data_IF_729604060647
#
_entry.id   IF_729604060647
#
_cell.length_a   1.000
_cell.length_b   1.000
_cell.length_c   1.000
_cell.angle_alpha   90.00
_cell.angle_beta   90.00
_cell.angle_gamma   90.00
#
_symmetry.space_group_name_H-M   'P 1'
#
loop_
_entity.id
_entity.type
_entity.pdbx_description
1 polymer ?
#
# COMPACT_ATOMS: atom_id res chain seq x y z
N UNK A 1 -14.91 -0.02 -38.95
CA UNK A 1 -15.04 -0.39 -37.88
C UNK A 1 -13.81 -0.11 -37.10
N UNK A 2 -13.65 0.35 -35.84
CA UNK A 2 -12.23 -0.12 -34.93
C UNK A 2 -12.23 -1.13 -33.73
N UNK A 3 -11.57 -2.09 -34.02
CA UNK A 3 -11.37 -3.54 -33.70
C UNK A 3 -11.33 -2.73 -32.08
N UNK A 4 -11.90 -3.21 -30.81
CA UNK A 4 -11.91 -2.92 -28.99
C UNK A 4 -10.60 -3.71 -28.86
N UNK A 5 -9.62 -2.95 -28.29
CA UNK A 5 -8.13 -3.43 -27.80
C UNK A 5 -8.88 -4.25 -26.47
N UNK A 6 -7.84 -5.04 -26.30
CA UNK A 6 -7.98 -5.79 -24.79
C UNK A 6 -8.64 -5.20 -23.49
N UNK A 7 -8.34 -4.03 -23.41
CA UNK A 7 -8.72 -3.13 -22.07
C UNK A 7 -10.11 -2.60 -22.40
N UNK A 8 -10.87 -2.18 -23.48
CA UNK A 8 -11.52 -2.02 -23.89
C UNK A 8 -13.00 -3.35 -23.81
N UNK A 9 -12.18 -3.97 -24.39
CA UNK A 9 -13.07 -5.23 -23.89
C UNK A 9 -13.64 -5.47 -22.29
N UNK A 10 -12.60 -5.55 -21.51
CA UNK A 10 -13.25 -5.86 -20.04
C UNK A 10 -13.91 -4.66 -19.57
N UNK A 11 -14.57 -3.26 -20.41
CA UNK A 11 -15.18 -2.76 -20.10
C UNK A 11 -16.91 -2.80 -19.75
N UNK A 12 -17.76 -2.54 -19.13
CA UNK A 12 -19.12 -2.82 -19.25
C UNK A 12 -18.94 -1.97 -20.89
N UNK A 13 -20.43 -3.21 -21.58
CA UNK A 13 -20.52 -2.73 -22.72
C UNK A 13 -20.86 -0.88 -22.73
N UNK A 14 -21.56 -0.35 -22.19
CA UNK A 14 -22.27 1.28 -22.42
C UNK A 14 -20.88 2.01 -22.64
N UNK A 15 -19.89 1.44 -22.03
CA UNK A 15 -18.22 2.49 -21.97
C UNK A 15 -17.47 2.06 -23.01
N UNK A 16 -17.73 0.60 -23.90
CA UNK A 16 -16.87 -0.06 -24.93
C UNK A 16 -16.95 1.79 -26.31
N UNK A 17 -15.96 1.66 -26.80
CA UNK A 17 -16.07 2.73 -27.84
C UNK A 17 -16.29 4.17 -27.10
N UNK A 18 -15.89 4.72 -25.54
CA UNK A 18 -15.81 5.73 -25.53
C UNK A 18 -14.90 6.17 -24.81
N UNK A 19 -14.56 7.70 -24.99
CA UNK A 19 -13.65 7.70 -24.33
C UNK A 19 -13.93 8.41 -22.83
N UNK A 20 -13.05 7.76 -21.82
CA UNK A 20 -13.20 8.04 -20.46
C UNK A 20 -11.62 8.84 -19.93
N UNK A 21 -11.88 9.65 -19.18
CA UNK A 21 -10.78 10.35 -18.85
C UNK A 21 -10.21 9.51 -16.89
N UNK A 22 -9.40 9.30 -17.69
CA UNK A 22 -8.99 8.29 -16.32
C UNK A 22 -7.65 9.27 -16.05
N UNK A 23 -7.68 9.21 -13.97
CA UNK A 23 -6.46 9.85 -13.33
C UNK A 23 -5.17 9.78 -13.80
N UNK A 24 -4.41 10.31 -14.28
CA UNK A 24 -3.34 10.09 -14.54
C UNK A 24 -2.28 9.59 -13.35
N UNK A 25 -2.15 9.53 -12.36
CA UNK A 25 -1.60 9.21 -10.85
C UNK A 25 0.02 9.74 -10.74
N UNK A 26 0.10 10.73 -11.84
CA UNK A 26 1.80 11.68 -12.07
C UNK A 26 1.09 12.65 -11.07
N UNK A 27 0.25 13.66 -11.39
CA UNK A 27 0.19 14.87 -11.07
C UNK A 27 -0.14 14.91 -9.64
N UNK A 28 -0.04 15.85 -8.80
CA UNK A 28 -0.17 16.27 -7.18
C UNK A 28 -1.73 16.16 -6.90
N UNK A 29 -2.72 16.42 -8.01
CA UNK A 29 -4.10 16.41 -7.57
C UNK A 29 -4.40 14.90 -7.57
N UNK A 30 -3.88 14.05 -8.63
CA UNK A 30 -4.08 12.59 -8.88
C UNK A 30 -3.66 11.84 -7.78
N UNK A 31 -2.40 12.37 -7.57
CA UNK A 31 -1.74 11.56 -5.99
C UNK A 31 -2.44 12.14 -4.65
N UNK A 32 -2.80 12.97 -4.40
CA UNK A 32 -3.26 13.06 -2.88
C UNK A 32 -4.56 12.70 -2.82
N UNK A 33 -5.22 12.61 -3.89
CA UNK A 33 -6.93 11.92 -4.65
C UNK A 33 -6.62 10.55 -4.09
N UNK A 34 -5.60 9.72 -4.53
CA UNK A 34 -5.50 8.28 -4.47
C UNK A 34 -5.06 8.30 -3.16
N UNK A 35 -3.89 9.09 -2.48
CA UNK A 35 -3.98 9.03 -0.83
C UNK A 35 -4.67 9.17 0.07
N UNK A 36 -6.08 10.14 -0.33
CA UNK A 36 -6.91 9.96 0.43
C UNK A 36 -8.22 8.89 0.21
N UNK A 37 -8.51 8.22 -1.34
CA UNK A 37 -8.91 6.74 -1.50
C UNK A 37 -8.51 5.87 -0.32
N UNK A 38 -7.09 5.89 0.11
CA UNK A 38 -6.39 5.03 0.45
C UNK A 38 -6.52 4.64 1.95
N UNK A 39 -6.30 6.23 2.24
CA UNK A 39 -6.91 6.83 4.08
C UNK A 39 -8.28 6.55 4.55
N UNK A 40 -8.96 6.57 3.68
CA UNK A 40 -10.67 6.43 3.75
C UNK A 40 -11.04 4.42 3.83
N UNK A 41 -9.88 4.00 2.92
CA UNK A 41 -10.07 2.17 2.84
C UNK A 41 -9.43 1.91 4.15
N UNK A 42 -8.60 2.30 4.80
CA UNK A 42 -7.74 1.83 6.24
C UNK A 42 -8.83 1.97 6.90
N UNK A 43 -9.74 3.29 7.41
CA UNK A 43 -10.41 4.10 8.07
C UNK A 43 -11.49 2.67 8.27
N UNK A 44 -12.15 2.65 6.88
CA UNK A 44 -13.03 1.32 7.04
C UNK A 44 -12.65 0.45 7.41
N UNK A 45 -12.06 -0.71 6.96
CA UNK A 45 -11.12 -1.96 6.88
C UNK A 45 -10.83 -1.41 9.24
N UNK A 46 -10.20 -0.68 9.50
CA UNK A 46 -10.14 -0.65 10.59
C UNK A 46 -11.12 -0.97 11.73
N UNK A 47 -12.72 0.25 10.97
CA UNK A 47 -13.95 0.15 11.77
C UNK A 47 -14.53 -1.30 11.76
N UNK A 48 -14.47 -2.51 10.72
CA UNK A 48 -15.22 -3.59 10.97
C UNK A 48 -14.12 -4.55 11.74
N UNK A 49 -13.27 -4.54 12.62
CA UNK A 49 -12.42 -5.13 13.09
C UNK A 49 -11.83 -4.64 14.82
N UNK A 50 -12.88 -5.34 15.87
CA UNK A 50 -12.41 -4.56 17.38
C UNK A 50 -11.08 -4.36 17.76
N UNK A 51 -9.94 -5.72 16.72
CA UNK A 51 -8.70 -5.45 17.31
C UNK A 51 -7.67 -5.09 15.99
N UNK A 52 -7.14 -3.53 16.31
CA UNK A 52 -6.13 -3.04 15.02
C UNK A 52 -5.08 -2.43 15.83
N UNK A 53 -4.40 -2.53 15.17
CA UNK A 53 -2.65 -2.01 15.50
C UNK A 53 -2.00 -1.12 14.50
N UNK A 54 -1.35 -0.61 15.12
CA UNK A 54 -0.45 0.35 14.25
C UNK A 54 1.20 0.14 14.52
N UNK A 55 1.97 0.02 13.43
CA UNK A 55 2.82 -0.17 13.82
C UNK A 55 4.32 0.39 12.75
N UNK A 56 5.43 0.86 13.33
CA UNK A 56 6.77 1.26 12.87
C UNK A 56 7.22 0.53 13.08
N UNK A 57 7.90 -0.15 11.86
CA UNK A 57 9.27 -1.01 11.59
C UNK A 57 10.52 0.18 11.12
N UNK A 58 11.58 0.39 12.20
CA UNK A 58 12.63 0.72 11.92
C UNK A 58 13.78 -0.14 11.91
N UNK A 59 15.07 0.25 11.38
CA UNK A 59 15.83 -0.45 11.06
C UNK A 59 17.01 0.19 12.43
N UNK A 60 18.00 -0.65 13.47
CA UNK A 60 18.65 -0.36 14.19
C UNK A 60 19.86 0.23 13.37
N UNK A 61 20.75 0.96 14.26
CA UNK A 61 22.05 1.55 13.38
C UNK A 61 23.21 0.42 12.79
N UNK A 62 23.28 -0.96 13.25
CA UNK A 62 24.18 -1.63 12.99
C UNK A 62 23.44 -2.55 11.71
N UNK A 63 21.94 -2.59 11.46
CA UNK A 63 21.30 -3.43 10.00
C UNK A 63 20.61 -2.24 9.48
N UNK A 64 21.11 -0.82 8.77
CA UNK A 64 20.78 -0.27 8.02
C UNK A 64 21.05 -0.87 6.46
N UNK A 65 20.24 -0.51 6.25
CA UNK A 65 20.39 -0.78 4.18
C UNK A 65 21.30 -0.23 3.88
N UNK A 66 22.18 -1.19 2.75
CA UNK A 66 22.84 -0.04 2.25
C UNK A 66 22.58 1.04 1.18
N UNK A 67 23.13 2.11 1.33
CA UNK A 67 22.43 3.72 0.85
C UNK A 67 21.05 3.95 1.68
N UNK A 68 20.83 3.37 2.65
CA UNK A 68 19.87 3.85 3.33
C UNK A 68 18.15 3.77 3.03
N UNK A 69 18.59 2.27 1.75
CA UNK A 69 17.21 2.52 1.16
C UNK A 69 16.13 1.47 1.95
N UNK A 70 14.91 1.18 0.99
CA UNK A 70 13.94 0.51 1.93
C UNK A 70 13.98 -0.82 1.15
N UNK A 71 14.38 -2.46 1.96
CA UNK A 71 14.33 -3.18 1.19
C UNK A 71 13.07 -4.27 1.52
N UNK A 72 12.26 -3.79 0.14
CA UNK A 72 10.61 -4.92 0.49
C UNK A 72 10.87 -6.28 1.05
N UNK A 73 12.25 -7.23 1.09
CA UNK A 73 12.08 -8.13 1.47
C UNK A 73 12.23 -8.39 3.00
N UNK A 74 12.76 -7.28 3.61
CA UNK A 74 12.40 -7.32 5.24
C UNK A 74 11.55 -7.22 5.86
N UNK A 75 10.30 -6.34 5.00
CA UNK A 75 8.81 -6.38 5.47
C UNK A 75 8.87 -7.78 4.92
N UNK A 76 8.89 -8.22 4.13
CA UNK A 76 7.94 -9.86 3.69
C UNK A 76 8.26 -10.82 4.96
N UNK A 77 9.44 -10.51 5.22
CA UNK A 77 10.16 -11.96 6.31
C UNK A 77 9.80 -11.73 7.50
N UNK A 78 9.63 -10.14 7.99
CA UNK A 78 8.71 -10.18 9.10
C UNK A 78 7.40 -10.36 9.15
N UNK A 79 6.72 -9.69 8.21
CA UNK A 79 5.16 -10.71 7.79
C UNK A 79 5.28 -11.80 7.88
N UNK A 80 5.69 -12.46 7.43
CA UNK A 80 5.87 -14.41 7.52
C UNK A 80 6.57 -14.54 8.93
N UNK A 81 7.42 -14.18 9.21
CA UNK A 81 7.72 -14.48 11.14
C UNK A 81 6.40 -14.27 11.90
N UNK A 82 5.52 -12.75 11.86
CA UNK A 82 4.39 -12.66 12.46
C UNK A 82 3.23 -13.50 12.35
N UNK A 83 2.87 -13.70 11.09
CA UNK A 83 1.68 -14.38 10.70
C UNK A 83 2.21 -16.06 11.30
N UNK A 84 3.59 -16.89 11.49
CA UNK A 84 3.17 -18.14 11.98
C UNK A 84 3.13 -17.73 13.35
N UNK A 85 4.02 -16.77 14.47
CA UNK A 85 3.91 -16.43 15.76
C UNK A 85 2.58 -16.37 16.08
N UNK A 86 1.35 -16.37 15.24
CA UNK A 86 0.00 -15.55 15.66
C UNK A 86 -0.92 -16.44 15.13
N UNK A 87 -0.54 -17.36 14.58
CA UNK A 87 -1.09 -18.58 13.59
C UNK A 87 -2.33 -19.35 15.07
N UNK A 88 -3.26 -19.84 15.17
CA UNK A 88 -4.20 -19.55 13.49
C UNK A 88 -4.88 -18.15 13.11
N UNK A 89 -4.38 -17.38 14.09
CA UNK A 89 -5.27 -15.93 13.74
C UNK A 89 -4.28 -15.42 12.22
N UNK A 90 -5.21 -14.66 11.47
CA UNK A 90 -4.87 -14.42 10.08
C UNK A 90 -4.89 -12.79 10.19
N UNK A 91 -3.97 -12.15 9.94
CA UNK A 91 -4.38 -10.29 10.05
C UNK A 91 -3.81 -10.23 8.20
N UNK A 92 -5.05 -8.93 8.82
CA UNK A 92 -4.79 -7.88 6.99
C UNK A 92 -3.67 -6.86 6.79
N UNK A 93 -3.36 -6.38 6.15
CA UNK A 93 -2.04 -5.14 6.08
C UNK A 93 -2.12 -4.31 5.23
N UNK A 94 -1.95 -3.00 5.80
CA UNK A 94 -1.44 -1.91 5.03
C UNK A 94 -0.42 -1.18 5.07
N UNK A 95 0.55 -1.18 4.11
CA UNK A 95 2.07 -0.87 4.44
C UNK A 95 2.11 0.44 3.67
N UNK A 96 2.84 1.16 4.22
CA UNK A 96 4.15 2.35 3.60
C UNK A 96 5.23 2.51 3.98
N UNK A 97 6.16 2.45 3.23
CA UNK A 97 7.66 2.92 3.18
C UNK A 97 7.68 4.28 3.71
N UNK A 98 8.31 4.80 4.50
CA UNK A 98 8.75 6.27 4.28
C UNK A 98 10.31 6.66 5.03
N UNK A 99 10.80 8.01 4.76
CA UNK A 99 11.75 7.91 5.42
C UNK A 99 11.93 9.50 6.29
N UNK A 100 12.73 9.50 7.25
CA UNK A 100 12.28 10.18 8.66
C UNK A 100 13.20 11.88 8.12
N UNK A 101 12.33 12.74 8.45
CA UNK A 101 12.55 13.23 8.31
C UNK A 101 14.05 14.60 8.55
N UNK A 102 14.86 14.17 9.37
CA UNK A 102 16.05 14.73 10.02
C UNK A 102 17.22 14.07 8.78
N UNK A 103 17.62 12.59 9.39
CA UNK A 103 18.27 11.52 9.12
C UNK A 103 17.75 10.70 7.79
N UNK A 104 17.10 11.36 6.93
CA UNK A 104 16.25 9.89 5.86
C UNK A 104 16.66 8.54 6.46
N UNK A 105 15.86 7.96 7.30
CA UNK A 105 16.26 6.97 8.13
C UNK A 105 14.84 6.23 7.56
N UNK A 106 15.31 4.93 6.90
CA UNK A 106 14.20 4.31 5.89
C UNK A 106 13.71 3.45 7.49
N UNK A 107 11.64 3.32 7.23
CA UNK A 107 11.40 2.97 7.77
C UNK A 107 10.02 2.12 7.82
N UNK A 108 9.18 1.24 7.97
CA UNK A 108 7.77 1.01 7.14
C UNK A 108 6.93 1.33 8.57
N UNK A 109 5.51 1.86 7.78
CA UNK A 109 4.27 1.66 8.66
C UNK A 109 3.32 1.16 8.50
N UNK A 110 2.56 0.09 8.86
CA UNK A 110 1.71 -0.89 8.99
C UNK A 110 0.51 -0.42 10.29
N UNK A 111 -0.43 -0.89 9.14
CA UNK A 111 -1.96 -0.77 10.05
C UNK A 111 -2.02 -2.28 9.72
N UNK A 112 -2.91 -3.26 11.03
CA UNK A 112 -3.14 -4.13 10.99
C UNK A 112 -4.52 -3.93 11.75
N UNK A 113 -4.70 -5.41 10.79
CA UNK A 113 -6.41 -5.48 11.56
C UNK A 113 -6.99 -7.25 11.14
#
# INVERSE_FOLDING_TARGET
MRELNAFELTQPEEYRNRWVLMPCLKCRFCRTQHAKVWSYRCVHEASLYEKNCFLTLTYDDKHLPQYGSLVKLHLQLFLKRLRKMISPHKIRYFECGAYGTKLQRPHYHLLLS
#
